data_IF_084604359399
#
_entry.id   IF_084604359399
#
_cell.length_a   1.000
_cell.length_b   1.000
_cell.length_c   1.000
_cell.angle_alpha   90.00
_cell.angle_beta   90.00
_cell.angle_gamma   90.00
#
_symmetry.space_group_name_H-M   'P 1'
#
loop_
_entity.id
_entity.type
_entity.pdbx_description
1 polymer ?
#
# COMPACT_ATOMS: atom_id res chain seq x y z
N UNK A 1 31.86 14.88 -12.47
CA UNK A 1 30.33 14.76 -11.89
C UNK A 1 29.36 14.63 -12.87
N UNK A 2 28.93 14.06 -13.19
CA UNK A 2 27.37 13.65 -14.20
C UNK A 2 26.35 13.83 -13.41
N UNK A 3 25.83 15.28 -13.86
CA UNK A 3 24.82 16.27 -13.04
C UNK A 3 23.57 14.93 -12.62
N UNK A 4 23.35 14.50 -11.71
CA UNK A 4 21.81 13.62 -11.50
C UNK A 4 20.81 14.58 -11.53
N UNK A 5 20.20 14.39 -12.75
CA UNK A 5 18.98 14.87 -13.09
C UNK A 5 17.84 14.92 -11.83
N UNK A 6 17.40 15.87 -11.25
CA UNK A 6 16.63 15.64 -10.18
C UNK A 6 14.94 15.70 -11.51
N UNK A 7 14.09 14.72 -10.98
CA UNK A 7 12.55 14.60 -11.55
C UNK A 7 12.13 15.35 -10.32
N UNK A 8 12.27 16.79 -10.51
CA UNK A 8 11.55 17.88 -9.60
C UNK A 8 9.74 17.29 -9.84
N UNK A 9 9.46 17.34 -11.26
CA UNK A 9 7.93 16.61 -11.28
C UNK A 9 7.26 15.91 -10.47
N UNK A 10 8.31 14.56 -10.73
CA UNK A 10 8.00 13.49 -9.74
C UNK A 10 7.76 13.72 -8.45
N UNK A 11 8.80 14.42 -8.10
CA UNK A 11 8.89 14.63 -6.34
C UNK A 11 7.41 16.00 -6.09
N UNK A 12 7.30 16.89 -6.86
CA UNK A 12 6.10 17.44 -6.74
C UNK A 12 4.55 16.65 -6.89
N UNK A 13 4.58 15.90 -7.57
CA UNK A 13 3.55 14.77 -7.94
C UNK A 13 3.53 13.74 -6.72
N UNK A 14 4.40 13.05 -6.04
CA UNK A 14 4.53 12.72 -5.05
C UNK A 14 4.04 13.44 -3.61
N UNK A 15 4.60 14.47 -3.60
CA UNK A 15 3.91 15.50 -2.18
C UNK A 15 2.79 15.95 -2.39
N UNK A 16 2.31 16.11 -3.67
CA UNK A 16 1.00 16.34 -3.65
C UNK A 16 0.01 14.98 -3.88
N UNK A 17 0.32 14.11 -3.85
CA UNK A 17 -0.30 12.61 -3.51
C UNK A 17 -0.25 12.35 -2.13
N UNK A 18 0.70 12.68 -1.39
CA UNK A 18 1.01 13.27 0.31
C UNK A 18 -0.17 13.72 0.65
N UNK A 19 -0.53 14.90 -0.07
CA UNK A 19 -1.05 15.72 0.59
C UNK A 19 -2.47 15.28 0.91
N UNK A 20 -3.25 15.35 -0.30
CA UNK A 20 -4.13 14.48 -0.77
C UNK A 20 -4.34 13.00 0.73
N UNK A 21 -3.67 12.56 0.69
CA UNK A 21 -3.96 11.49 2.46
C UNK A 21 -4.50 12.46 3.20
N UNK A 22 -4.01 13.53 3.51
CA UNK A 22 -4.40 14.43 5.07
C UNK A 22 -6.26 14.38 4.41
N UNK A 23 -6.22 15.14 3.26
CA UNK A 23 -7.65 15.16 3.08
C UNK A 23 -8.35 13.74 3.20
N UNK A 24 -8.19 12.28 3.10
CA UNK A 24 -8.77 11.36 3.36
C UNK A 24 -9.00 11.49 4.59
N UNK A 25 -7.59 11.24 5.60
CA UNK A 25 -7.43 11.18 6.86
C UNK A 25 -8.67 12.26 7.74
N UNK A 26 -8.35 13.57 7.22
CA UNK A 26 -9.32 14.27 7.96
C UNK A 26 -11.29 14.02 6.88
N UNK A 27 -11.33 13.48 5.94
CA UNK A 27 -12.77 13.22 5.24
C UNK A 27 -13.16 11.50 6.05
N UNK A 28 -12.40 10.99 6.50
CA UNK A 28 -13.12 9.56 6.89
C UNK A 28 -14.16 10.17 8.17
N UNK A 29 -13.51 10.87 8.75
CA UNK A 29 -14.57 11.34 10.13
C UNK A 29 -15.66 12.07 9.66
N UNK A 30 -15.74 12.68 8.70
CA UNK A 30 -16.71 12.94 8.04
C UNK A 30 -17.91 12.02 7.16
N UNK A 31 -17.45 11.19 6.84
CA UNK A 31 -17.85 9.95 5.38
C UNK A 31 -19.66 8.73 6.40
N UNK A 32 -20.32 8.63 5.80
CA UNK A 32 -21.06 8.39 6.03
C UNK A 32 -20.81 6.72 6.51
N UNK A 33 -21.90 5.60 7.15
CA UNK A 33 -21.83 4.37 7.63
C UNK A 33 -20.60 3.89 7.27
N UNK A 34 -20.48 3.21 5.63
CA UNK A 34 -19.52 2.67 5.38
C UNK A 34 -18.15 2.72 5.60
N UNK A 35 -17.92 3.91 5.47
CA UNK A 35 -16.23 4.52 5.47
C UNK A 35 -15.75 5.10 6.74
N UNK A 36 -16.86 5.17 7.39
CA UNK A 36 -16.36 5.88 8.90
C UNK A 36 -15.46 5.41 10.01
N UNK A 37 -14.12 6.01 10.13
CA UNK A 37 -13.43 5.28 11.19
C UNK A 37 -14.16 5.02 12.35
N UNK A 38 -13.63 4.04 13.10
CA UNK A 38 -14.42 3.58 14.09
C UNK A 38 -14.30 3.88 15.49
N UNK A 39 -13.31 5.14 15.27
CA UNK A 39 -13.52 6.31 16.54
C UNK A 39 -14.47 7.67 16.20
N UNK A 40 -14.90 7.51 15.49
CA UNK A 40 -15.71 8.69 14.67
C UNK A 40 -17.03 8.64 15.69
N UNK A 41 -16.85 9.61 16.84
CA UNK A 41 -17.72 10.27 18.27
C UNK A 41 -19.10 10.82 17.89
N UNK A 42 -20.14 10.91 17.81
CA UNK A 42 -21.06 11.91 17.81
C UNK A 42 -22.45 11.51 16.90
N UNK A 43 -23.36 12.72 17.30
CA UNK A 43 -24.19 12.29 15.76
C UNK A 43 -24.34 12.93 14.74
N UNK A 44 -23.59 12.82 14.44
CA UNK A 44 -23.14 13.28 13.25
C UNK A 44 -23.58 12.36 11.91
N UNK A 45 -24.22 12.43 10.94
CA UNK A 45 -24.33 11.14 9.77
C UNK A 45 -23.42 11.23 8.48
N UNK A 46 -22.72 12.15 8.43
CA UNK A 46 -21.58 12.28 7.40
C UNK A 46 -22.41 12.95 6.16
N UNK A 47 -21.06 12.86 5.14
CA UNK A 47 -21.74 13.61 3.69
C UNK A 47 -21.48 12.92 2.70
N UNK A 48 -21.81 12.70 1.83
CA UNK A 48 -22.12 12.40 -0.04
C UNK A 48 -20.98 12.85 -0.11
N UNK A 49 -20.17 14.15 0.12
CA UNK A 49 -19.38 14.93 -0.48
C UNK A 49 -17.86 14.47 -0.18
N UNK A 50 -17.99 13.96 1.35
CA UNK A 50 -17.24 13.06 2.31
C UNK A 50 -16.36 11.82 1.88
N UNK A 51 -17.61 11.10 1.37
CA UNK A 51 -17.67 10.05 0.90
C UNK A 51 -16.89 10.04 -0.63
N UNK A 52 -17.47 11.44 -1.47
CA UNK A 52 -17.29 11.21 -3.00
C UNK A 52 -15.51 11.45 -2.68
N UNK A 53 -14.77 12.11 -1.71
CA UNK A 53 -13.39 12.87 -1.49
C UNK A 53 -13.00 11.37 -1.66
N UNK A 54 -13.46 10.59 -0.36
CA UNK A 54 -12.71 9.86 0.12
C UNK A 54 -12.36 8.73 -1.14
N UNK A 55 -13.22 8.68 -1.73
CA UNK A 55 -13.50 7.29 -2.99
C UNK A 55 -12.91 7.58 -4.06
N UNK A 56 -12.79 8.79 -4.18
CA UNK A 56 -12.04 9.43 -5.49
C UNK A 56 -10.72 9.42 -5.26
N UNK A 57 -10.30 10.22 -4.42
CA UNK A 57 -9.22 10.12 -3.83
C UNK A 57 -8.30 8.33 -4.41
N UNK A 58 -8.72 7.85 -3.47
CA UNK A 58 -8.65 6.49 -3.22
C UNK A 58 -7.93 5.35 -4.57
N UNK A 59 -8.95 5.85 -5.48
CA UNK A 59 -9.07 5.53 -6.48
C UNK A 59 -8.37 5.27 -7.21
N UNK A 60 -7.18 6.27 -7.00
CA UNK A 60 -5.76 6.75 -8.05
C UNK A 60 -4.79 6.86 -7.29
N UNK A 61 -5.00 7.52 -6.22
CA UNK A 61 -3.88 7.84 -5.12
C UNK A 61 -2.96 6.39 -4.78
N UNK A 62 -3.45 5.08 -4.51
CA UNK A 62 -2.76 3.88 -4.09
C UNK A 62 -1.80 3.79 -5.84
N UNK A 63 -2.79 3.87 -6.59
CA UNK A 63 -2.40 3.13 -7.90
C UNK A 63 -1.04 4.32 -8.45
N UNK A 64 -0.86 5.43 -8.51
CA UNK A 64 0.09 6.36 -8.79
C UNK A 64 1.15 6.05 -7.95
N UNK A 65 1.03 6.26 -6.43
CA UNK A 65 2.31 5.78 -5.27
C UNK A 65 2.66 4.23 -5.76
N UNK A 66 2.12 3.15 -6.29
CA UNK A 66 2.85 2.06 -6.90
C UNK A 66 3.45 2.36 -8.16
N UNK A 67 3.00 2.68 -9.03
CA UNK A 67 3.66 3.59 -10.70
C UNK A 67 5.47 4.33 -10.23
N UNK A 68 4.89 4.80 -9.16
CA UNK A 68 6.39 5.70 -8.89
C UNK A 68 7.40 5.03 -7.82
N UNK A 69 6.94 4.14 -7.20
CA UNK A 69 7.94 2.86 -6.41
C UNK A 69 8.18 2.06 -7.54
N UNK A 70 7.58 1.97 -8.86
CA UNK A 70 7.99 0.80 -9.67
C UNK A 70 9.21 1.79 -10.87
N UNK A 71 9.11 3.06 -10.53
CA UNK A 71 9.91 3.64 -11.68
C UNK A 71 10.71 3.74 -10.47
N UNK A 72 10.90 4.71 -9.56
CA UNK A 72 12.23 5.01 -8.28
C UNK A 72 12.73 3.47 -8.25
N UNK A 73 12.14 2.06 -8.44
CA UNK A 73 12.93 0.92 -8.43
C UNK A 73 14.25 0.97 -9.40
N UNK A 74 13.40 1.03 -10.79
CA UNK A 74 13.98 1.06 -11.95
C UNK A 74 15.46 1.77 -11.86
N UNK A 75 14.90 3.43 -11.80
CA UNK A 75 15.88 4.75 -11.77
C UNK A 75 17.40 3.98 -10.93
N UNK A 76 16.81 3.52 -9.61
CA UNK A 76 17.31 3.07 -8.67
C UNK A 76 18.61 2.18 -9.12
N UNK A 77 18.26 1.16 -9.38
CA UNK A 77 18.29 -0.07 -9.74
C UNK A 77 19.89 0.55 -11.62
N UNK A 78 19.07 0.98 -12.27
CA UNK A 78 19.95 1.41 -13.43
C UNK A 78 21.29 2.32 -12.99
N UNK A 79 21.61 3.16 -11.77
CA UNK A 79 22.40 4.30 -11.39
C UNK A 79 23.34 3.41 -9.82
N UNK A 80 22.79 2.43 -9.27
CA UNK A 80 23.56 2.17 -8.34
C UNK A 80 23.53 0.36 -8.14
N UNK A 81 22.71 -0.16 -9.14
CA UNK A 81 23.03 -1.46 -8.92
C UNK A 81 22.19 -2.12 -8.17
N UNK A 82 21.71 -3.55 -7.99
CA UNK A 82 21.05 -4.32 -6.95
C UNK A 82 21.42 -4.49 -6.27
N UNK A 83 22.34 -4.33 -5.21
CA UNK A 83 22.49 -4.60 -4.06
C UNK A 83 22.56 -3.34 -3.35
N UNK A 84 22.75 -2.61 -3.71
CA UNK A 84 22.42 -0.75 -3.39
C UNK A 84 20.62 -0.65 -2.66
N UNK A 85 20.24 -1.08 -3.93
CA UNK A 85 18.32 -0.79 -3.97
C UNK A 85 17.86 -1.81 -2.60
N UNK A 86 18.35 -2.90 -2.82
CA UNK A 86 17.65 -4.18 -1.69
C UNK A 86 18.31 -3.67 0.01
N UNK A 87 19.49 -3.52 -0.18
CA UNK A 87 20.02 -3.12 1.23
C UNK A 87 18.77 -1.40 2.01
N UNK A 88 19.35 -0.26 1.04
CA UNK A 88 18.28 0.38 1.18
C UNK A 88 16.58 -0.11 1.26
N UNK A 89 15.70 -0.44 0.48
CA UNK A 89 14.71 -0.79 0.69
C UNK A 89 14.28 -1.83 2.03
N UNK A 90 15.25 -2.19 2.37
CA UNK A 90 15.06 -3.21 3.50
C UNK A 90 15.26 -2.28 4.82
N UNK A 91 16.16 -1.52 5.10
CA UNK A 91 16.27 -0.26 6.09
C UNK A 91 15.17 0.52 6.09
N UNK A 92 14.60 1.34 4.80
CA UNK A 92 13.89 2.12 4.39
C UNK A 92 12.47 1.82 4.23
N UNK A 93 11.88 0.34 4.30
CA UNK A 93 10.68 -0.62 4.14
C UNK A 93 10.86 -1.75 5.01
N UNK A 94 10.95 -2.76 4.90
CA UNK A 94 11.15 -3.51 5.72
C UNK A 94 11.09 -3.38 7.24
N UNK A 95 12.04 -3.00 7.45
CA UNK A 95 12.02 -2.23 9.05
C UNK A 95 11.10 -1.89 9.66
N UNK A 96 10.88 -0.40 8.97
CA UNK A 96 10.12 0.43 9.68
C UNK A 96 8.56 -0.07 9.37
N UNK A 97 8.08 -1.38 8.42
CA UNK A 97 7.47 -2.43 8.52
C UNK A 97 6.85 -2.79 9.72
N UNK A 98 8.17 -3.52 10.01
CA UNK A 98 8.32 -4.56 11.68
C UNK A 98 8.21 -3.67 12.60
N UNK A 99 8.55 -2.24 12.81
CA UNK A 99 8.47 -1.92 13.61
C UNK A 99 6.84 -1.27 14.04
N UNK A 100 6.28 -0.85 12.63
CA UNK A 100 4.70 -1.03 12.58
C UNK A 100 3.82 -1.89 13.16
N UNK A 101 4.27 -2.86 12.79
CA UNK A 101 3.29 -3.93 13.00
C UNK A 101 3.52 -4.44 14.84
N UNK A 102 4.57 -4.49 15.41
CA UNK A 102 4.72 -4.79 16.48
C UNK A 102 4.85 -3.66 17.76
N UNK A 103 4.93 -2.48 17.16
CA UNK A 103 4.94 -1.06 18.38
C UNK A 103 3.58 -0.29 17.61
N UNK A 104 3.58 0.36 16.88
CA UNK A 104 2.66 1.19 16.59
C UNK A 104 1.01 0.64 16.50
N UNK A 105 1.25 -0.61 15.72
CA UNK A 105 -0.24 -1.18 16.03
C UNK A 105 -0.99 -1.74 17.57
N UNK A 106 0.14 -2.22 18.12
CA UNK A 106 -0.86 -2.70 19.61
C UNK A 106 -1.39 -1.10 19.93
N UNK A 107 -0.23 -0.38 19.75
CA UNK A 107 -0.56 1.06 20.41
C UNK A 107 -1.36 1.91 20.01
N UNK A 108 -1.64 1.45 18.23
CA UNK A 108 -3.33 1.98 17.59
C UNK A 108 -4.57 0.97 18.28
N UNK A 109 -4.32 -0.22 18.77
CA UNK A 109 -5.68 -0.84 19.43
C UNK A 109 -5.68 -0.23 20.87
N UNK A 110 -4.73 -0.10 21.74
CA UNK A 110 -5.06 0.44 22.67
C UNK A 110 -5.49 1.68 22.54
N UNK A 111 -5.31 2.48 22.26
CA UNK A 111 -5.38 3.86 22.01
C UNK A 111 -6.99 4.02 20.98
N UNK A 112 -7.21 3.46 20.39
CA UNK A 112 -8.47 3.47 19.21
C UNK A 112 -9.30 2.55 20.11
N UNK A 113 -9.74 2.48 20.85
CA UNK A 113 -10.69 1.78 21.32
C UNK A 113 -12.13 1.44 19.95
N UNK A 114 -11.96 0.30 19.12
CA UNK A 114 -13.36 0.31 18.02
C UNK A 114 -13.81 -0.23 18.77
N UNK A 115 -15.01 0.77 18.60
CA UNK A 115 -16.63 0.47 19.27
C UNK A 115 -16.87 -0.14 20.75
N UNK A 116 -15.54 -0.04 21.81
CA UNK A 116 -15.82 -0.75 22.67
C UNK A 116 -15.04 -2.06 23.11
N UNK A 117 -14.82 -2.91 22.02
CA UNK A 117 -14.29 -4.17 21.56
C UNK A 117 -13.40 -4.24 22.38
N UNK A 118 -12.16 -3.28 22.51
CA UNK A 118 -10.81 -3.75 23.04
C UNK A 118 -11.15 -3.42 24.71
N UNK A 119 -11.98 -2.17 25.32
CA UNK A 119 -11.94 -2.03 26.57
C UNK A 119 -12.69 -3.14 27.34
N UNK A 120 -13.81 -3.86 26.28
CA UNK A 120 -14.34 -4.87 26.93
C UNK A 120 -13.64 -6.09 27.40
N UNK A 121 -12.83 -6.31 25.66
CA UNK A 121 -11.75 -7.71 26.39
C UNK A 121 -10.61 -7.34 26.71
N UNK A 122 -10.03 -6.34 27.16
CA UNK A 122 -8.67 -5.91 27.82
C UNK A 122 -9.50 -5.43 29.32
N UNK A 123 -10.80 -5.53 29.82
CA UNK A 123 -11.00 -4.73 31.29
C UNK A 123 -10.60 -5.60 32.27
N UNK A 124 -9.80 -4.92 33.02
CA UNK A 124 -9.41 -5.38 34.30
C UNK A 124 -8.08 -6.14 34.21
N UNK A 125 -7.27 -6.37 33.18
CA UNK A 125 -5.95 -6.14 32.38
C UNK A 125 -4.82 -5.19 32.99
N UNK A 126 -4.00 -5.28 33.63
CA UNK A 126 -2.63 -4.25 33.65
C UNK A 126 -2.38 -4.00 32.48
N UNK A 127 -1.69 -2.47 31.83
CA UNK A 127 -1.59 -2.28 30.78
C UNK A 127 -0.50 -3.24 30.41
N UNK A 128 0.71 -3.70 31.17
CA UNK A 128 1.52 -4.60 30.56
C UNK A 128 0.93 -5.97 29.88
N UNK A 129 -0.07 -6.52 30.52
CA UNK A 129 -1.08 -7.99 29.82
C UNK A 129 -1.87 -7.16 28.95
N UNK A 130 -2.13 -5.85 28.72
CA UNK A 130 -2.84 -5.62 27.48
C UNK A 130 -1.83 -5.39 26.29
N UNK A 131 -0.52 -4.89 26.80
CA UNK A 131 0.20 -5.02 25.64
C UNK A 131 0.24 -6.19 25.11
N UNK A 132 0.72 -7.13 25.96
CA UNK A 132 1.56 -8.25 25.65
C UNK A 132 0.87 -9.28 24.77
N UNK A 133 -0.61 -8.71 24.91
CA UNK A 133 -2.01 -9.44 24.76
C UNK A 133 -1.74 -9.27 23.20
N UNK A 134 -2.20 -7.70 23.03
CA UNK A 134 -2.26 -7.17 21.58
C UNK A 134 -1.21 -7.73 20.52
N UNK A 135 -0.16 -7.23 21.07
CA UNK A 135 1.62 -7.42 20.21
C UNK A 135 2.02 -9.19 20.29
N UNK A 136 1.09 -9.89 20.72
CA UNK A 136 1.06 -11.54 20.57
C UNK A 136 -0.22 -11.83 19.88
N UNK A 137 -0.99 -11.16 19.58
CA UNK A 137 -2.56 -11.43 18.93
C UNK A 137 -3.41 -12.59 20.15
N UNK A 138 -3.10 -12.14 21.13
CA UNK A 138 -3.76 -13.58 22.12
C UNK A 138 -3.30 -14.60 22.10
N UNK A 139 -1.72 -15.09 21.67
CA UNK A 139 -0.94 -15.91 22.32
C UNK A 139 -1.01 -15.86 23.75
N UNK A 140 -0.72 -16.65 24.46
CA UNK A 140 -0.57 -17.08 25.98
C UNK A 140 -1.67 -16.08 26.83
N UNK A 141 -2.79 -15.75 26.24
CA UNK A 141 -3.75 -14.76 27.07
C UNK A 141 -4.84 -16.12 27.10
N UNK A 142 -5.68 -16.03 27.96
CA UNK A 142 -6.70 -16.83 28.34
C UNK A 142 -8.12 -16.43 27.86
N UNK A 143 -7.98 -15.12 27.22
CA UNK A 143 -9.19 -14.25 26.82
C UNK A 143 -8.84 -14.64 24.95
N UNK A 144 -9.86 -14.36 24.22
CA UNK A 144 -10.08 -14.70 22.98
C UNK A 144 -9.96 -13.01 22.80
N UNK A 145 -8.48 -12.50 22.49
CA UNK A 145 -8.80 -11.64 21.93
C UNK A 145 -8.84 -11.79 19.72
N UNK A 146 -8.96 -10.33 20.06
CA UNK A 146 -10.06 -9.97 18.15
C UNK A 146 -8.72 -10.54 17.17
N UNK A 147 -9.23 -11.49 16.43
CA UNK A 147 -8.01 -12.40 15.52
C UNK A 147 -7.87 -11.64 14.49
N UNK A 148 -8.22 -10.10 13.99
CA UNK A 148 -8.12 -9.56 12.36
C UNK A 148 -6.77 -8.95 13.06
N UNK A 149 -5.86 -9.06 12.30
CA UNK A 149 -4.85 -8.36 11.45
C UNK A 149 -5.26 -7.11 10.89
N UNK A 150 -5.65 -5.85 11.19
CA UNK A 150 -5.89 -5.14 10.00
C UNK A 150 -4.55 -4.29 9.58
N UNK A 151 -4.37 -4.52 8.27
CA UNK A 151 -3.16 -3.70 7.95
C UNK A 151 -3.77 -2.38 7.37
N UNK A 152 -4.52 -1.89 8.02
CA UNK A 152 -5.19 -0.27 7.08
C UNK A 152 -4.00 0.40 7.15
N UNK A 153 -3.52 1.24 7.88
CA UNK A 153 -2.24 1.90 7.63
C UNK A 153 -1.34 1.58 7.16
N UNK A 154 -0.85 0.25 7.00
CA UNK A 154 0.72 -0.40 6.65
C UNK A 154 0.07 -1.17 4.97
N UNK A 155 -0.97 -1.66 4.46
CA UNK A 155 -1.03 -2.54 3.32
C UNK A 155 -0.18 -1.92 2.13
N UNK A 156 -0.02 -0.75 2.19
CA UNK A 156 0.56 -0.29 0.66
C UNK A 156 2.01 -0.87 0.89
N UNK A 157 2.71 -0.71 2.21
CA UNK A 157 4.19 -1.28 2.62
C UNK A 157 4.06 -2.61 2.24
N UNK A 158 3.50 -3.54 2.91
CA UNK A 158 2.74 -5.24 2.68
C UNK A 158 2.83 -5.28 1.31
N UNK A 159 2.25 -4.96 0.92
CA UNK A 159 2.08 -5.19 -1.15
C UNK A 159 3.55 -5.12 -1.70
N UNK A 160 3.95 -3.58 -1.44
CA UNK A 160 5.15 -3.11 -1.79
C UNK A 160 6.55 -3.95 -1.72
N UNK A 161 6.51 -4.37 -0.34
CA UNK A 161 7.25 -5.64 0.07
C UNK A 161 7.02 -7.19 -1.08
N UNK A 162 5.75 -7.10 -0.73
CA UNK A 162 5.58 -8.53 -2.03
C UNK A 162 6.03 -8.11 -3.35
N UNK A 163 6.08 -6.67 -4.34
CA UNK A 163 6.52 -6.47 -5.30
C UNK A 163 7.65 -6.16 -5.37
N UNK A 164 8.32 -5.96 -4.51
CA UNK A 164 10.06 -5.71 -4.36
C UNK A 164 10.85 -7.75 -4.10
N UNK A 165 9.83 -8.52 -3.55
CA UNK A 165 10.11 -9.89 -3.81
C UNK A 165 10.20 -10.20 -5.18
N UNK A 166 8.87 -10.13 -5.88
CA UNK A 166 8.80 -10.47 -7.38
C UNK A 166 9.94 -10.02 -8.22
N UNK A 167 10.04 -8.70 -7.90
CA UNK A 167 10.44 -7.96 -8.89
C UNK A 167 12.23 -8.13 -8.98
N UNK A 168 12.86 -8.91 -7.61
CA UNK A 168 13.98 -9.35 -7.55
C UNK A 168 14.08 -10.61 -8.13
N UNK A 169 13.25 -11.31 -7.43
CA UNK A 169 12.95 -12.54 -8.11
C UNK A 169 13.30 -13.02 -9.90
N UNK A 170 12.15 -11.77 -10.34
CA UNK A 170 12.25 -12.14 -11.97
C UNK A 170 13.94 -11.49 -12.44
N UNK A 171 14.54 -10.21 -11.92
CA UNK A 171 15.91 -9.84 -12.16
C UNK A 171 16.56 -11.44 -11.96
N UNK A 172 16.65 -12.15 -11.07
CA UNK A 172 17.84 -13.06 -10.46
C UNK A 172 17.56 -14.31 -11.27
N UNK A 173 16.37 -14.68 -11.63
CA UNK A 173 15.49 -15.39 -13.29
C UNK A 173 15.78 -15.12 -14.18
N UNK A 174 15.89 -13.66 -14.93
CA UNK A 174 16.46 -13.56 -16.15
C UNK A 174 17.81 -13.66 -16.51
N UNK A 175 18.48 -13.35 -15.69
CA UNK A 175 19.72 -13.88 -15.84
C UNK A 175 20.28 -15.11 -15.77
N UNK A 176 19.99 -16.07 -15.06
CA UNK A 176 20.37 -17.39 -14.98
C UNK A 176 19.42 -17.95 -16.44
N UNK A 177 18.04 -17.51 -17.00
CA UNK A 177 17.88 -18.01 -18.13
C UNK A 177 18.07 -16.72 -19.32
N UNK A 178 18.65 -17.09 -20.20
CA UNK A 178 19.21 -16.37 -21.30
C UNK A 178 17.68 -15.37 -22.41
N UNK A 179 17.04 -15.29 -21.50
CA UNK A 179 15.81 -14.19 -21.91
C UNK A 179 15.77 -13.37 -22.96
N UNK A 180 16.59 -13.56 -24.35
CA UNK A 180 17.01 -12.60 -25.39
C UNK A 180 15.76 -12.67 -26.33
N UNK A 181 14.50 -13.71 -25.98
CA UNK A 181 13.51 -13.38 -27.18
C UNK A 181 11.93 -12.72 -26.87
N UNK A 182 11.99 -12.24 -25.46
CA UNK A 182 10.70 -11.90 -25.02
C UNK A 182 11.21 -10.47 -25.09
N UNK A 183 12.24 -9.98 -25.18
CA UNK A 183 12.16 -8.32 -25.40
C UNK A 183 11.35 -7.76 -26.44
N UNK A 184 11.21 -8.82 -27.65
CA UNK A 184 10.64 -7.89 -28.74
C UNK A 184 9.45 -7.20 -28.61
N UNK A 185 8.46 -8.04 -28.21
CA UNK A 185 7.08 -7.60 -27.86
C UNK A 185 6.93 -6.67 -26.70
N UNK A 186 7.78 -7.16 -25.64
CA UNK A 186 7.49 -6.19 -24.54
C UNK A 186 7.96 -4.94 -25.20
N UNK A 187 9.24 -5.04 -25.87
CA UNK A 187 9.52 -3.58 -26.33
C UNK A 187 8.78 -2.94 -27.02
N UNK A 188 8.18 -3.36 -27.71
CA UNK A 188 7.11 -2.90 -28.48
C UNK A 188 5.65 -2.29 -27.92
N UNK A 189 5.15 -2.84 -27.43
CA UNK A 189 4.31 -2.41 -26.21
C UNK A 189 4.53 -1.31 -25.74
N UNK A 190 6.28 -1.45 -25.31
CA UNK A 190 6.39 -0.17 -24.37
C UNK A 190 7.30 0.97 -25.28
N UNK A 191 7.53 0.58 -26.21
CA UNK A 191 7.40 1.80 -26.97
C UNK A 191 6.50 2.24 -27.61
N UNK A 192 5.19 1.04 -27.65
CA UNK A 192 3.81 2.50 -28.13
C UNK A 192 3.37 2.58 -26.93
N UNK A 193 3.81 2.52 -25.83
CA UNK A 193 3.44 3.42 -24.97
C UNK A 193 4.21 4.50 -24.49
N UNK A 194 5.92 4.60 -24.32
CA UNK A 194 5.80 5.55 -24.62
C UNK A 194 6.37 7.13 -25.41
N UNK A 195 6.11 6.10 -26.36
CA UNK A 195 5.89 7.32 -27.93
C UNK A 195 4.66 8.16 -28.08
N UNK A 196 3.37 7.82 -27.00
CA UNK A 196 1.97 8.70 -26.91
C UNK A 196 2.15 8.82 -25.34
N UNK A 197 2.10 10.27 -25.18
CA UNK A 197 1.75 10.85 -23.90
C UNK A 197 0.44 10.68 -23.36
N UNK A 198 -0.26 10.21 -24.64
CA UNK A 198 -1.96 9.44 -24.17
C UNK A 198 -2.33 8.33 -23.93
N UNK A 199 -0.79 7.21 -23.88
CA UNK A 199 -1.08 5.82 -23.22
C UNK A 199 -1.19 5.79 -22.43
N UNK A 200 -0.90 6.59 -20.90
CA UNK A 200 -1.31 7.03 -20.12
C UNK A 200 -2.92 6.40 -19.44
N UNK A 201 -3.63 6.98 -20.59
CA UNK A 201 -5.64 7.01 -20.43
C UNK A 201 -5.62 5.30 -21.14
N UNK A 202 -4.57 4.69 -21.37
CA UNK A 202 -4.78 3.25 -21.81
C UNK A 202 -4.37 2.17 -20.26
N UNK A 203 -3.67 2.74 -19.20
CA UNK A 203 -3.26 2.45 -17.99
C UNK A 203 -5.03 2.04 -17.32
N UNK A 204 -5.96 3.07 -17.15
CA UNK A 204 -7.85 3.10 -16.53
C UNK A 204 -7.85 2.01 -17.67
N UNK A 205 -8.15 1.98 -18.86
CA UNK A 205 -8.42 1.28 -19.84
C UNK A 205 -8.91 -0.61 -19.67
N UNK A 206 -7.53 -0.33 -18.88
CA UNK A 206 -6.81 -1.84 -18.78
C UNK A 206 -7.30 -2.03 -17.02
N UNK A 207 -7.04 -1.44 -15.95
CA UNK A 207 -7.01 -1.36 -14.90
C UNK A 207 -9.02 -1.68 -14.34
N UNK A 208 -9.37 -0.67 -15.17
CA UNK A 208 -11.09 -0.73 -14.82
C UNK A 208 -11.83 -2.04 -14.91
N UNK A 209 -11.42 -2.61 -15.95
CA UNK A 209 -12.38 -4.45 -15.71
C UNK A 209 -11.85 -4.56 -14.30
N UNK A 210 -10.56 -4.75 -13.86
CA UNK A 210 -10.61 -5.61 -13.00
C UNK A 210 -10.49 -4.53 -11.51
N UNK A 211 -10.53 -3.39 -12.09
CA UNK A 211 -11.45 -2.91 -10.43
C UNK A 211 -12.63 -3.32 -10.80
N UNK A 212 -13.41 -2.84 -11.52
CA UNK A 212 -15.19 -3.70 -11.22
C UNK A 212 -15.27 -5.05 -10.65
N UNK A 213 -14.34 -6.05 -11.29
CA UNK A 213 -14.07 -7.26 -10.67
C UNK A 213 -13.67 -7.44 -8.73
N UNK A 214 -13.09 -6.16 -8.41
CA UNK A 214 -13.51 -6.12 -6.96
C UNK A 214 -14.35 -6.45 -6.10
N UNK A 215 -14.62 -7.06 -4.89
CA UNK A 215 -15.79 -7.12 -4.25
C UNK A 215 -16.19 -5.66 -3.19
N UNK A 216 -15.16 -4.58 -3.18
CA UNK A 216 -15.42 -3.72 -2.59
C UNK A 216 -14.15 -2.26 -2.85
N UNK A 217 -14.45 -1.50 -2.49
CA UNK A 217 -13.43 -0.23 -3.14
C UNK A 217 -12.55 0.13 -2.32
N UNK A 218 -12.36 -0.05 -1.40
CA UNK A 218 -11.76 0.46 0.06
C UNK A 218 -11.56 -0.89 0.74
N UNK A 219 -10.25 -1.46 0.80
CA UNK A 219 -9.45 -3.43 1.13
C UNK A 219 -8.26 -2.56 1.40
N UNK A 220 -7.70 -2.51 2.83
CA UNK A 220 -6.45 -3.42 2.95
C UNK A 220 -7.14 -5.05 3.72
N UNK A 221 -5.48 -5.88 3.22
CA UNK A 221 -5.32 -7.10 3.31
C UNK A 221 -5.84 -7.05 4.64
N UNK A 222 -6.54 -7.90 5.56
CA UNK A 222 -6.94 -8.46 6.79
C UNK A 222 -6.87 -9.94 7.04
N UNK A 223 -5.76 -10.30 7.85
CA UNK A 223 -4.73 -11.40 8.47
C UNK A 223 -3.57 -11.62 7.22
N UNK A 224 -3.49 -11.32 6.51
CA UNK A 224 -2.16 -11.65 5.63
C UNK A 224 -2.52 -12.24 4.76
N UNK A 225 -3.55 -12.44 4.22
CA UNK A 225 -4.92 -13.17 3.54
C UNK A 225 -4.47 -12.26 2.03
N UNK A 226 -3.92 -12.33 1.37
CA UNK A 226 -3.49 -11.87 0.00
C UNK A 226 -4.38 -12.25 -1.24
N UNK A 227 -5.76 -11.33 -1.52
CA UNK A 227 -5.98 -11.63 -2.86
C UNK A 227 -5.36 -11.65 -3.85
N UNK A 228 -5.10 -12.74 -4.90
CA UNK A 228 -4.90 -12.79 -5.91
C UNK A 228 -5.34 -11.19 -6.84
N UNK A 229 -6.36 -10.94 -7.27
CA UNK A 229 -6.77 -9.89 -8.13
C UNK A 229 -6.59 -8.52 -7.66
N UNK A 230 -6.42 -8.34 -6.16
CA UNK A 230 -5.84 -7.32 -5.98
C UNK A 230 -4.00 -6.80 -6.37
N UNK A 231 -3.79 -8.01 -5.93
CA UNK A 231 -2.06 -8.12 -5.68
C UNK A 231 -1.89 -8.36 -7.06
N UNK A 232 -2.60 -8.51 -8.26
CA UNK A 232 -2.18 -8.58 -9.95
C UNK A 232 -2.61 -6.95 -10.12
N UNK A 233 -3.85 -6.62 -9.42
CA UNK A 233 -4.42 -5.39 -9.83
C UNK A 233 -3.13 -3.86 -9.63
N UNK A 234 -2.52 -4.33 -8.21
CA UNK A 234 -1.41 -3.36 -8.35
C UNK A 234 -0.24 -3.87 -8.62
N UNK A 235 0.31 -4.51 -8.98
CA UNK A 235 1.24 -5.30 -9.85
C UNK A 235 1.29 -4.68 -11.01
N UNK A 236 0.19 -4.77 -11.91
CA UNK A 236 0.50 -4.22 -13.03
C UNK A 236 0.22 -2.61 -12.73
N UNK A 237 0.11 -2.07 -11.68
CA UNK A 237 0.38 -0.20 -11.91
C UNK A 237 2.06 -0.49 -11.42
N UNK A 238 2.57 -0.90 -10.65
CA UNK A 238 3.89 -0.89 -10.30
C UNK A 238 4.82 -1.40 -11.48
N UNK A 239 4.44 -2.85 -11.68
CA UNK A 239 5.18 -2.90 -13.13
C UNK A 239 5.24 -1.80 -14.09
N UNK A 240 3.93 -1.19 -14.32
CA UNK A 240 4.28 -0.37 -15.56
C UNK A 240 5.19 0.92 -15.09
N UNK A 241 5.30 1.35 -14.25
CA UNK A 241 6.27 2.07 -13.81
C UNK A 241 7.91 1.24 -13.48
N UNK A 242 7.91 -0.26 -12.93
CA UNK A 242 9.50 -0.25 -13.59
C UNK A 242 9.97 -0.87 -14.27
N UNK A 243 9.36 -0.36 -15.83
CA UNK A 243 9.20 -0.55 -17.14
C UNK A 243 10.80 0.34 -17.46
#
# INVERSE_FOLDING_TARGET
MHNQERYHGLDFVRASAMLLGLVIHTSICFTTDSLRAPFASGNYQGDIINDFACNFIHLFRMQLFFILAGFFANLVIKRKGLNYIFKERFRRIFLPFLVGIFIFMPINFLVCNINGFYSSTLDGLSIYESFKSLLLWGAFSDREIYPMIGFIHFWFVYYLIIFYIIHFAFLALSKKIKFKKTNKLFSKIFNFIFRYKSAFLLLPLITFPIHYSLNNPFFPPTQFNVNINELFYYFVCYSFGAL
#
